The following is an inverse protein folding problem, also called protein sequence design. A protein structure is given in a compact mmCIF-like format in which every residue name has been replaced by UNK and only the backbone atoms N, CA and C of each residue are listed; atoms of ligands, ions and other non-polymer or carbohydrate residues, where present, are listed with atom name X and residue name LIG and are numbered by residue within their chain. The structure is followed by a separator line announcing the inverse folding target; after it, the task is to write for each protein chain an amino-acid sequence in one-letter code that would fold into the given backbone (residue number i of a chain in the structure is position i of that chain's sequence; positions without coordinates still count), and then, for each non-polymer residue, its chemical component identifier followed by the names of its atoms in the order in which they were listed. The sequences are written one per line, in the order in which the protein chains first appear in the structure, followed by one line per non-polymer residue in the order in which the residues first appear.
data_IF_694743132300
#
_entry.id   IF_694743132300
#
_cell.length_a   1.000
_cell.length_b   1.000
_cell.length_c   1.000
_cell.angle_alpha   90.00
_cell.angle_beta   90.00
_cell.angle_gamma   90.00
#
_symmetry.space_group_name_H-M   'P 1'
#
loop_
_entity.id
_entity.type
_entity.pdbx_description
1 polymer ?
#
# COMPACT_ATOMS: atom_id res chain seq x y z
N UNK A 1 -3.73 8.61 25.48
CA UNK A 1 -4.93 8.63 26.05
C UNK A 1 -5.00 7.29 27.41
N UNK A 2 -4.83 6.05 27.16
CA UNK A 2 -4.83 5.26 28.31
C UNK A 2 -3.84 5.30 29.11
N UNK A 3 -2.99 5.76 29.15
CA UNK A 3 -1.55 5.84 30.33
C UNK A 3 -1.93 7.22 30.79
N UNK A 4 -1.93 8.01 29.74
CA UNK A 4 -1.58 9.79 30.27
C UNK A 4 -3.50 10.62 30.96
N UNK A 5 -4.56 10.03 30.55
CA UNK A 5 -5.51 10.27 30.40
C UNK A 5 -6.21 11.68 29.55
N UNK A 6 -5.09 11.88 28.97
CA UNK A 6 -4.67 13.24 27.66
C UNK A 6 -5.57 12.57 26.49
N UNK A 7 -6.87 13.69 26.03
CA UNK A 7 -7.53 13.40 25.19
C UNK A 7 -8.75 12.42 25.03
N UNK A 8 -9.95 12.50 24.31
CA UNK A 8 -11.07 11.57 24.27
C UNK A 8 -10.99 10.03 23.73
N UNK A 9 -11.04 9.27 24.81
CA UNK A 9 -11.25 7.64 24.04
C UNK A 9 -12.16 7.32 23.05
N UNK A 10 -11.66 6.71 21.93
CA UNK A 10 -12.66 5.80 21.42
C UNK A 10 -13.99 5.04 22.32
N UNK A 11 -15.12 5.19 22.13
CA UNK A 11 -15.94 5.14 23.05
C UNK A 11 -17.52 4.38 22.02
N UNK A 12 -17.31 2.79 21.90
CA UNK A 12 -16.46 1.89 22.13
C UNK A 12 -16.08 0.63 20.94
N UNK A 13 -16.55 1.52 19.58
CA UNK A 13 -16.38 0.51 18.39
C UNK A 13 -16.04 1.52 17.30
N UNK A 14 -15.11 1.54 16.56
CA UNK A 14 -14.93 2.22 15.33
C UNK A 14 -14.85 1.13 14.40
N UNK A 15 -15.72 1.16 13.30
CA UNK A 15 -15.48 0.15 12.16
C UNK A 15 -14.89 1.38 10.67
N UNK A 16 -14.19 0.90 10.05
CA UNK A 16 -13.63 1.14 8.81
C UNK A 16 -13.18 0.50 7.98
N UNK A 17 -13.23 0.78 7.02
CA UNK A 17 -13.30 0.18 5.23
C UNK A 17 -12.79 1.06 4.15
N UNK A 18 -11.97 0.23 3.09
CA UNK A 18 -11.96 1.17 2.12
C UNK A 18 -12.19 0.68 0.86
N UNK A 19 -13.41 0.00 0.71
CA UNK A 19 -13.87 -0.69 -0.25
C UNK A 19 -13.84 0.23 -1.63
N UNK A 20 -14.00 1.57 -1.92
CA UNK A 20 -13.19 2.08 -2.82
C UNK A 20 -11.97 2.02 -3.62
N UNK A 21 -10.94 1.20 -2.50
CA UNK A 21 -9.51 1.36 -2.88
C UNK A 21 -9.57 -0.12 -3.69
N UNK A 22 -10.61 -0.71 -4.02
CA UNK A 22 -10.56 -2.04 -4.74
C UNK A 22 -10.58 -2.04 -6.20
N UNK A 23 -10.10 -2.58 -7.25
CA UNK A 23 -10.23 -2.36 -8.33
C UNK A 23 -11.61 -2.26 -8.94
N UNK A 24 -12.28 -1.74 -10.44
CA UNK A 24 -13.38 -1.31 -10.16
C UNK A 24 -13.65 -3.03 -11.63
N UNK A 25 -14.81 -3.58 -11.64
CA UNK A 25 -15.08 -4.85 -11.92
C UNK A 25 -14.18 -5.50 -13.91
N UNK A 26 -14.49 -3.70 -14.20
CA UNK A 26 -13.90 -3.84 -16.02
C UNK A 26 -12.10 -4.10 -15.79
N UNK A 27 -11.19 -3.83 -14.43
CA UNK A 27 -10.45 -4.26 -14.41
C UNK A 27 -9.79 -5.59 -13.60
N UNK A 28 -10.27 -6.12 -12.92
CA UNK A 28 -10.28 -7.15 -12.95
C UNK A 28 -10.33 -8.35 -13.83
N UNK A 29 -9.04 -9.05 -13.92
CA UNK A 29 -8.67 -9.52 -15.06
C UNK A 29 -8.95 -11.38 -14.38
N UNK A 30 -10.12 -11.77 -15.29
CA UNK A 30 -10.73 -13.54 -14.97
C UNK A 30 -9.79 -14.41 -14.51
N UNK A 31 -8.42 -14.12 -13.80
CA UNK A 31 -7.57 -14.93 -13.82
C UNK A 31 -7.33 -14.65 -11.83
N UNK A 32 -7.95 -13.71 -11.05
CA UNK A 32 -7.43 -13.00 -10.51
C UNK A 32 -7.45 -13.84 -9.15
N UNK A 33 -7.51 -14.87 -8.98
CA UNK A 33 -8.07 -16.09 -7.73
C UNK A 33 -6.79 -17.35 -8.19
N UNK A 34 -6.04 -17.04 -9.57
CA UNK A 34 -4.90 -17.69 -9.93
C UNK A 34 -3.69 -18.05 -8.92
N UNK A 35 -2.99 -17.38 -8.15
CA UNK A 35 -1.44 -17.61 -7.63
C UNK A 35 -1.26 -16.56 -6.13
N UNK A 36 -2.26 -17.41 -5.18
CA UNK A 36 -2.93 -17.20 -3.90
C UNK A 36 -1.28 -17.55 -3.00
N UNK A 37 -0.15 -18.00 -3.65
CA UNK A 37 1.08 -17.67 -3.07
C UNK A 37 1.88 -17.68 -3.69
N UNK A 38 2.74 -16.78 -3.85
CA UNK A 38 4.29 -16.91 -4.73
C UNK A 38 5.68 -16.70 -4.07
N UNK A 39 5.08 -16.82 -2.50
CA UNK A 39 6.61 -16.88 -1.97
C UNK A 39 6.79 -15.12 -1.34
N UNK A 40 6.00 -14.50 -2.46
CA UNK A 40 6.41 -12.86 -2.33
C UNK A 40 6.10 -12.50 -1.05
N UNK A 41 7.18 -11.29 -0.64
CA UNK A 41 6.81 -10.30 0.39
C UNK A 41 5.29 -9.45 0.08
N UNK A 42 5.01 -9.57 -0.87
CA UNK A 42 3.72 -9.03 -0.87
C UNK A 42 2.34 -9.78 -1.45
N UNK A 43 2.61 -10.87 -1.04
CA UNK A 43 1.74 -12.25 -1.23
C UNK A 43 0.15 -11.49 -0.10
N UNK A 44 0.17 -11.24 1.00
CA UNK A 44 -1.04 -10.42 1.47
C UNK A 44 -1.40 -9.63 0.38
N UNK A 45 -0.85 -8.31 -0.19
CA UNK A 45 -1.25 -7.57 -1.18
C UNK A 45 -2.21 -8.01 -2.49
N UNK A 46 -1.57 -9.13 -2.72
CA UNK A 46 -1.51 -9.47 -4.08
C UNK A 46 -2.99 -10.06 -3.90
N UNK A 47 -3.24 -11.16 -2.91
CA UNK A 47 -4.40 -11.55 -2.38
C UNK A 47 -5.73 -10.68 -2.47
N UNK A 48 -5.63 -9.11 -2.36
CA UNK A 48 -6.50 -7.97 -2.66
C UNK A 48 -6.63 -7.41 -3.75
N UNK A 49 -5.38 -7.03 -4.06
CA UNK A 49 -5.75 -6.12 -5.94
C UNK A 49 -5.07 -6.82 -6.56
N UNK A 50 -4.42 -8.51 -6.38
CA UNK A 50 -4.10 -9.02 -7.40
C UNK A 50 -2.67 -8.68 -8.08
N UNK A 51 -2.22 -9.94 -8.66
CA UNK A 51 -0.34 -9.65 -8.76
C UNK A 51 -0.28 -8.88 -10.50
N UNK A 52 -1.13 -8.59 -10.87
CA UNK A 52 -1.09 -7.78 -12.14
C UNK A 52 -0.97 -5.67 -11.67
N UNK A 53 -1.92 -5.69 -10.79
CA UNK A 53 -1.55 -4.50 -9.62
C UNK A 53 -0.41 -5.00 -8.94
N UNK A 54 -0.33 -5.62 -8.29
CA UNK A 54 1.42 -5.22 -8.07
C UNK A 54 2.63 -5.16 -8.72
N UNK A 55 2.30 -6.12 -10.30
CA UNK A 55 3.65 -5.51 -11.36
C UNK A 55 3.17 -4.07 -11.34
N UNK A 56 2.12 -3.37 -11.52
CA UNK A 56 2.15 -2.06 -12.11
C UNK A 56 2.74 -1.40 -10.76
N UNK A 57 2.55 -1.53 -9.49
CA UNK A 57 3.12 -0.29 -8.73
C UNK A 57 4.84 -0.55 -9.00
N UNK A 58 5.04 -2.07 -8.58
CA UNK A 58 6.89 -2.10 -8.62
C UNK A 58 7.27 -1.06 -10.21
N UNK A 59 6.13 -0.89 -11.21
CA UNK A 59 6.84 -0.24 -12.33
C UNK A 59 6.84 1.59 -12.06
N UNK A 60 6.21 1.65 -11.25
CA UNK A 60 5.71 3.23 -10.79
C UNK A 60 6.98 3.95 -10.81
N UNK A 61 7.19 5.45 -10.91
CA UNK A 61 8.06 6.16 -10.66
C UNK A 61 7.53 7.62 -10.65
N UNK A 62 8.07 7.57 -9.03
CA UNK A 62 7.14 8.60 -8.13
C UNK A 62 8.41 9.65 -7.60
N UNK A 63 8.02 10.65 -7.27
CA UNK A 63 8.63 11.71 -6.47
C UNK A 63 8.50 12.59 -5.62
N UNK A 64 9.31 11.95 -4.25
CA UNK A 64 8.73 12.68 -2.91
C UNK A 64 9.98 13.88 -2.73
N UNK A 65 8.44 14.94 -2.45
CA UNK A 65 9.15 16.33 -1.88
C UNK A 65 9.18 16.52 -0.11
N UNK A 66 10.26 16.31 0.10
CA UNK A 66 10.10 16.31 1.84
C UNK A 66 10.58 15.07 1.94
N UNK A 67 11.50 14.85 3.13
CA UNK A 67 12.17 13.36 3.92
C UNK A 67 11.53 14.13 5.77
N UNK A 68 11.16 14.98 5.93
CA UNK A 68 11.07 15.19 7.23
C UNK A 68 10.06 13.48 7.44
N UNK A 69 9.53 14.15 8.91
CA UNK A 69 8.17 13.22 9.39
C UNK A 69 7.13 12.59 8.08
N UNK A 70 6.47 13.06 7.45
CA UNK A 70 5.72 12.82 6.80
C UNK A 70 6.56 11.84 5.73
N UNK A 71 7.59 11.91 5.05
CA UNK A 71 8.33 11.54 4.30
C UNK A 71 9.13 10.57 4.40
N UNK A 72 9.16 10.18 5.84
CA UNK A 72 9.67 8.91 6.25
C UNK A 72 8.28 7.81 6.31
N UNK A 73 7.35 8.47 6.76
CA UNK A 73 6.47 7.23 6.53
C UNK A 73 5.67 7.22 5.61
N UNK A 74 6.07 7.95 4.82
CA UNK A 74 5.72 7.55 3.09
C UNK A 74 6.48 6.61 2.57
N UNK A 75 7.84 7.04 2.86
CA UNK A 75 8.91 5.72 1.82
C UNK A 75 8.99 4.41 3.22
N UNK A 76 8.65 4.53 4.03
CA UNK A 76 7.76 3.30 5.13
C UNK A 76 6.56 2.58 4.34
N UNK A 77 5.82 3.38 3.99
CA UNK A 77 4.86 2.71 3.09
C UNK A 77 4.88 1.96 1.83
N UNK A 78 5.97 2.85 1.21
CA UNK A 78 6.31 3.04 -0.11
C UNK A 78 7.29 1.15 -0.42
N UNK A 79 7.73 0.79 0.76
CA UNK A 79 9.02 -0.07 0.66
C UNK A 79 8.26 -1.17 0.89
N UNK A 80 6.98 -0.84 1.68
CA UNK A 80 6.46 -2.37 2.31
C UNK A 80 5.50 -2.85 1.40
N UNK A 81 4.86 -1.20 0.13
CA UNK A 81 3.94 -2.14 -0.76
C UNK A 81 5.02 -2.40 -1.96
N UNK A 82 6.00 -2.00 -2.19
CA UNK A 82 6.90 -2.51 -3.42
C UNK A 82 6.88 -1.38 -4.03
N UNK A 83 6.55 0.06 -4.19
CA UNK A 83 6.41 1.04 -5.02
C UNK A 83 7.65 1.30 -5.67
N UNK A 84 7.50 1.48 -6.98
CA UNK A 84 8.73 1.70 -7.57
C UNK A 84 10.26 0.93 -7.62
N UNK A 85 9.97 -0.63 -6.81
CA UNK A 85 10.98 -1.72 -6.86
C UNK A 85 10.78 -2.75 -7.92
N UNK A 86 10.14 -2.73 -9.20
CA UNK A 86 10.32 -3.25 -10.05
C UNK A 86 11.18 -2.57 -11.49
N UNK A 87 11.27 -3.71 -12.20
CA UNK A 87 12.05 -3.13 -13.60
C UNK A 87 11.58 -1.51 -14.02
N UNK A 88 12.57 -0.67 -14.29
CA UNK A 88 12.09 0.50 -14.49
C UNK A 88 11.14 1.40 -13.73
N UNK A 89 10.88 0.72 -12.72
CA UNK A 89 10.33 1.43 -11.10
C UNK A 89 11.82 2.94 -10.29
N UNK A 90 11.77 3.68 -10.39
CA UNK A 90 11.95 4.04 -9.22
C UNK A 90 11.45 5.59 -8.40
N UNK A 91 11.96 6.01 -7.47
CA UNK A 91 11.51 6.81 -6.09
C UNK A 91 13.07 8.06 -6.10
N UNK A 92 12.56 8.88 -6.61
CA UNK A 92 13.30 10.04 -6.45
C UNK A 92 12.75 10.71 -5.43
N UNK A 93 13.65 11.19 -4.43
CA UNK A 93 13.48 12.24 -2.92
C UNK A 93 14.31 13.14 -3.34
N UNK A 94 13.55 14.10 -2.40
CA UNK A 94 14.52 15.11 -2.28
C UNK A 94 13.99 15.70 -1.11
N UNK A 95 14.85 16.77 -0.08
CA UNK A 95 14.44 17.81 0.96
C UNK A 95 14.87 18.98 0.51
#
# INVERSE_FOLDING_TARGET
QACSGKFNPIYQLLYFDCLECLPEESDIPEDHISSLQTGSRYDGQIAVFGIEFQKKLGQQKYFVVGAGAIGCEHLKNFAMMGLGSGEGGHIYTTD
#
